data_IF_445484480070
#
_entry.id   IF_445484480070
#
_cell.length_a   1.000
_cell.length_b   1.000
_cell.length_c   1.000
_cell.angle_alpha   90.00
_cell.angle_beta   90.00
_cell.angle_gamma   90.00
#
_symmetry.space_group_name_H-M   'P 1'
#
loop_
_entity.id
_entity.type
_entity.pdbx_description
1 polymer ?
#
# COMPACT_ATOMS: atom_id res chain seq x y z
N UNK A 1 6.60 5.23 10.60
CA UNK A 1 6.00 4.11 10.01
C UNK A 1 6.51 3.53 8.72
N UNK A 2 6.67 2.77 8.36
CA UNK A 2 7.61 1.93 7.46
C UNK A 2 7.21 2.89 5.74
N UNK A 3 5.95 3.31 5.47
CA UNK A 3 5.66 3.88 4.05
C UNK A 3 6.73 5.53 4.06
N UNK A 4 6.66 6.02 5.80
CA UNK A 4 7.45 6.99 5.77
C UNK A 4 8.77 7.11 5.74
N UNK A 5 9.52 6.12 5.89
CA UNK A 5 10.90 5.68 6.09
C UNK A 5 11.45 5.58 4.57
N UNK A 6 10.67 4.99 3.75
CA UNK A 6 10.46 4.55 2.34
C UNK A 6 10.69 6.39 1.30
N UNK A 7 9.93 7.00 1.78
CA UNK A 7 9.63 8.35 1.74
C UNK A 7 10.92 9.07 1.51
N UNK A 8 11.36 9.33 3.15
CA UNK A 8 12.24 9.76 3.52
C UNK A 8 13.54 9.10 2.71
N UNK A 9 14.11 8.33 2.97
CA UNK A 9 15.28 7.42 2.17
C UNK A 9 15.35 7.39 0.78
N UNK A 10 14.02 7.83 -0.23
CA UNK A 10 13.77 7.93 -1.61
C UNK A 10 13.95 9.24 -1.94
N UNK A 11 13.49 10.29 -0.96
CA UNK A 11 13.84 11.57 -1.17
C UNK A 11 15.20 12.02 -0.93
N UNK A 12 16.00 11.30 0.04
CA UNK A 12 17.45 11.16 -0.11
C UNK A 12 18.19 10.92 -1.48
N UNK A 13 17.73 9.58 -1.91
CA UNK A 13 18.50 8.81 -2.78
C UNK A 13 18.64 10.45 -4.51
N UNK A 14 17.50 10.64 -4.16
CA UNK A 14 16.80 11.86 -5.11
C UNK A 14 17.89 13.16 -4.83
N UNK A 15 17.88 13.59 -3.91
CA UNK A 15 18.48 14.45 -3.75
C UNK A 15 19.95 14.10 -4.11
N UNK A 16 20.94 13.13 -3.80
CA UNK A 16 22.05 12.97 -3.87
C UNK A 16 22.29 12.76 -5.75
N UNK A 17 21.49 12.41 -6.00
CA UNK A 17 21.69 11.91 -8.15
C UNK A 17 21.11 13.41 -8.32
N UNK A 18 20.60 14.17 -7.72
CA UNK A 18 20.76 16.00 -8.70
C UNK A 18 22.15 16.69 -8.51
N UNK A 19 22.45 16.43 -7.96
CA UNK A 19 24.13 16.92 -7.66
C UNK A 19 24.39 16.55 -8.82
N UNK A 20 24.71 15.08 -9.67
CA UNK A 20 25.25 14.79 -11.28
C UNK A 20 24.41 14.87 -12.08
N UNK A 21 23.04 14.63 -12.34
CA UNK A 21 22.33 14.41 -13.05
C UNK A 21 21.18 15.12 -12.81
N UNK A 22 20.43 16.15 -13.44
CA UNK A 22 19.47 16.81 -13.71
C UNK A 22 18.19 16.12 -14.38
N UNK A 23 17.51 15.52 -13.15
CA UNK A 23 16.57 14.91 -12.96
C UNK A 23 14.90 15.33 -13.02
N UNK A 24 14.26 15.95 -13.80
CA UNK A 24 13.07 16.42 -13.44
C UNK A 24 12.22 15.36 -12.62
N UNK A 25 10.73 16.16 -12.22
CA UNK A 25 9.97 15.54 -11.34
C UNK A 25 9.06 14.79 -11.90
N UNK A 26 8.97 14.90 -13.33
CA UNK A 26 7.84 13.52 -14.55
C UNK A 26 8.59 12.54 -14.35
N UNK A 27 9.79 12.33 -13.88
CA UNK A 27 10.37 10.76 -13.88
C UNK A 27 10.89 10.72 -12.72
N UNK A 28 11.14 11.67 -11.75
CA UNK A 28 11.19 11.19 -10.16
C UNK A 28 10.19 10.94 -9.52
N UNK A 29 9.07 11.27 -9.82
CA UNK A 29 7.59 11.58 -9.43
C UNK A 29 7.69 9.36 -9.77
N UNK A 30 7.41 9.03 -11.05
CA UNK A 30 7.02 7.27 -10.81
C UNK A 30 8.15 6.64 -10.38
N UNK A 31 9.05 7.14 -10.10
CA UNK A 31 10.46 6.52 -9.49
C UNK A 31 10.13 6.03 -8.22
N UNK A 32 9.84 7.47 -7.23
CA UNK A 32 9.21 7.13 -5.83
C UNK A 32 7.56 6.15 -5.72
N UNK A 33 6.79 6.16 -6.69
CA UNK A 33 5.92 5.21 -6.74
C UNK A 33 6.15 4.29 -6.59
N UNK A 34 6.92 3.71 -7.55
CA UNK A 34 7.64 2.20 -8.38
C UNK A 34 7.58 1.74 -6.58
N UNK A 35 8.30 2.60 -6.13
CA UNK A 35 9.43 1.97 -4.73
C UNK A 35 8.38 1.60 -3.43
N UNK A 36 7.37 2.84 -3.39
CA UNK A 36 6.50 2.66 -2.58
C UNK A 36 5.70 1.67 -2.76
N UNK A 37 5.37 1.00 -3.72
CA UNK A 37 4.45 -0.31 -4.47
C UNK A 37 5.29 -1.70 -3.94
N UNK A 38 7.02 -1.29 -3.38
CA UNK A 38 7.70 -2.74 -3.25
C UNK A 38 7.32 -3.30 -1.97
N UNK A 39 7.18 -2.44 -0.93
CA UNK A 39 6.26 -3.85 0.48
C UNK A 39 5.28 -3.95 0.31
N UNK A 40 4.05 -3.72 -1.07
CA UNK A 40 3.37 -4.28 -0.90
C UNK A 40 3.12 -5.51 -1.65
N UNK A 41 4.14 -5.56 -2.30
CA UNK A 41 4.25 -7.59 -2.86
C UNK A 41 4.23 -8.17 -1.61
N UNK A 42 4.40 -8.26 -0.79
CA UNK A 42 4.75 -8.85 0.14
C UNK A 42 3.37 -9.67 0.75
N UNK A 43 1.97 -8.64 0.89
CA UNK A 43 0.78 -9.12 0.81
C UNK A 43 0.29 -9.56 -0.02
N UNK A 44 0.02 -11.31 -0.39
CA UNK A 44 -0.37 -12.05 -1.47
C UNK A 44 -1.93 -12.62 -0.67
N UNK A 45 -2.19 -12.61 0.55
CA UNK A 45 -3.32 -13.05 1.41
C UNK A 45 -4.47 -11.73 1.02
N UNK A 46 -5.51 -12.14 1.05
CA UNK A 46 -6.60 -11.64 0.44
C UNK A 46 -7.16 -10.85 -0.82
N UNK A 47 -7.73 -9.84 -0.18
CA UNK A 47 -8.03 -8.81 -1.60
C UNK A 47 -6.97 -8.02 -2.04
N UNK A 48 -5.71 -7.99 -1.29
CA UNK A 48 -4.58 -6.60 -1.48
C UNK A 48 -4.12 -7.10 -2.48
N UNK A 49 -3.65 -8.66 -3.32
CA UNK A 49 -3.06 -9.05 -4.36
C UNK A 49 -3.99 -8.08 -5.62
N UNK A 50 -5.25 -8.43 -5.62
CA UNK A 50 -6.28 -7.90 -7.13
C UNK A 50 -6.13 -6.05 -6.48
N UNK A 51 -5.97 -5.72 -5.31
CA UNK A 51 -6.10 -4.25 -5.39
C UNK A 51 -4.59 -3.65 -5.97
N UNK A 52 -3.32 -4.55 -5.58
CA UNK A 52 -1.95 -3.75 -6.26
C UNK A 52 -2.25 -3.89 -7.89
N UNK A 53 -2.56 -5.35 -8.26
CA UNK A 53 -2.79 -5.77 -9.68
C UNK A 53 -3.59 -4.38 -10.53
N UNK A 54 -4.51 -4.04 -9.82
CA UNK A 54 -5.12 -2.86 -10.40
C UNK A 54 -4.80 -1.35 -10.47
N UNK A 55 -3.25 -1.45 -9.96
CA UNK A 55 -2.72 -0.34 -9.81
C UNK A 55 -1.96 0.54 -11.09
N UNK A 56 -1.87 1.73 -11.57
CA UNK A 56 -1.74 1.83 -12.89
C UNK A 56 -0.28 1.72 -13.18
N UNK A 57 0.61 1.58 -12.33
CA UNK A 57 2.11 1.58 -12.23
C UNK A 57 2.82 -0.21 -11.96
N UNK A 58 1.39 -0.98 -11.34
CA UNK A 58 2.06 -2.18 -11.19
C UNK A 58 2.93 -3.06 -12.28
N UNK A 59 3.11 -3.06 -13.62
CA UNK A 59 3.84 -3.49 -14.22
C UNK A 59 5.57 -2.77 -14.01
N UNK A 60 5.46 -1.62 -13.57
CA UNK A 60 6.94 -1.22 -13.19
C UNK A 60 7.47 -1.52 -11.88
N UNK A 61 6.34 -1.71 -11.85
CA UNK A 61 6.79 -2.37 -9.87
C UNK A 61 6.87 -4.22 -9.81
N UNK A 62 6.25 -4.56 -10.57
CA UNK A 62 6.27 -5.83 -10.69
C UNK A 62 8.19 -6.25 -11.66
N UNK A 63 7.95 -6.06 -12.84
CA UNK A 63 9.31 -5.36 -13.16
C UNK A 63 10.55 -4.79 -12.59
N UNK A 64 10.36 -4.16 -11.58
CA UNK A 64 11.55 -3.98 -10.66
C UNK A 64 11.72 -5.19 -9.63
N UNK A 65 10.45 -5.82 -9.10
CA UNK A 65 10.65 -6.88 -8.63
C UNK A 65 11.32 -7.98 -9.03
N UNK A 66 11.06 -8.23 -10.61
CA UNK A 66 11.81 -8.96 -10.95
C UNK A 66 13.60 -9.09 -10.89
N UNK A 67 13.79 -7.51 -11.09
CA UNK A 67 15.23 -7.03 -11.15
C UNK A 67 15.78 -7.40 -9.83
N UNK A 68 14.97 -6.72 -8.79
CA UNK A 68 15.80 -7.14 -7.66
C UNK A 68 15.69 -8.88 -6.83
N UNK A 69 15.19 -9.44 -7.35
CA UNK A 69 14.87 -10.72 -7.43
C UNK A 69 16.40 -11.49 -7.74
N UNK A 70 15.98 -11.50 -9.35
CA UNK A 70 17.45 -11.33 -9.76
C UNK A 70 18.98 -11.04 -8.80
N UNK A 71 18.93 -10.00 -8.60
CA UNK A 71 19.55 -9.41 -7.62
C UNK A 71 20.25 -9.77 -6.44
N UNK A 72 19.21 -10.85 -5.60
CA UNK A 72 19.22 -11.57 -4.73
C UNK A 72 18.80 -10.53 -3.68
N UNK A 73 18.16 -9.30 -4.28
CA UNK A 73 17.19 -8.70 -3.18
C UNK A 73 16.18 -8.31 -2.71
N UNK A 74 15.17 -9.61 -3.65
CA UNK A 74 13.96 -10.12 -2.81
C UNK A 74 13.97 -11.40 -3.11
N UNK A 75 13.10 -12.35 -2.24
CA UNK A 75 12.94 -13.30 -2.53
C UNK A 75 11.94 -13.82 -3.71
N UNK A 76 12.75 -15.19 -4.86
CA UNK A 76 12.47 -15.38 -5.82
C UNK A 76 11.47 -16.56 -5.92
N UNK A 77 10.63 -16.60 -5.05
CA UNK A 77 9.54 -17.47 -4.90
C UNK A 77 8.57 -16.27 -4.28
N UNK A 78 8.44 -15.37 -4.28
CA UNK A 78 7.60 -14.61 -4.51
C UNK A 78 7.16 -13.69 -5.71
N UNK A 79 8.42 -13.61 -6.29
CA UNK A 79 8.25 -13.05 -7.56
C UNK A 79 7.42 -13.82 -8.73
N UNK A 80 8.00 -15.39 -8.48
CA UNK A 80 6.82 -16.59 -9.13
C UNK A 80 5.55 -16.34 -8.87
N UNK A 81 5.22 -16.18 -7.72
CA UNK A 81 4.19 -16.35 -6.85
C UNK A 81 3.28 -15.23 -8.23
N UNK A 82 3.88 -13.74 -8.22
CA UNK A 82 3.45 -12.97 -8.70
C UNK A 82 3.64 -13.01 -10.18
N UNK A 83 4.28 -13.52 -10.81
CA UNK A 83 4.17 -14.11 -11.74
C UNK A 83 2.61 -15.15 -12.54
N UNK A 84 2.84 -16.11 -11.64
CA UNK A 84 1.59 -16.91 -11.58
C UNK A 84 -0.10 -16.27 -11.42
N UNK A 85 0.10 -15.43 -10.46
CA UNK A 85 -0.81 -14.49 -9.93
C UNK A 85 -1.64 -13.45 -11.07
N UNK A 86 -0.69 -13.20 -11.84
CA UNK A 86 -1.30 -11.65 -12.90
C UNK A 86 -1.71 -12.78 -13.88
N UNK A 87 -1.33 -14.07 -14.16
CA UNK A 87 -1.49 -15.12 -15.51
C UNK A 87 -2.91 -15.54 -14.59
N UNK A 88 -3.34 -15.95 -13.89
CA UNK A 88 -4.77 -16.31 -13.14
C UNK A 88 -4.68 -17.41 -13.16
N UNK A 89 -3.29 -18.41 -12.97
CA UNK A 89 -2.92 -20.03 -12.59
C UNK A 89 -2.91 -19.86 -11.05
N UNK A 90 -2.92 -18.61 -10.02
CA UNK A 90 -3.16 -18.82 -8.80
C UNK A 90 -4.18 -18.21 -8.38
N UNK A 91 -4.61 -18.20 -7.55
CA UNK A 91 -5.82 -17.61 -6.46
C UNK A 91 -4.73 -16.81 -5.29
N UNK A 92 -5.21 -15.77 -4.61
CA UNK A 92 -4.32 -15.26 -3.60
C UNK A 92 -4.73 -16.01 -2.37
N UNK A 93 -4.14 -16.04 -1.58
CA UNK A 93 -3.78 -17.03 -0.41
C UNK A 93 -5.07 -16.29 0.65
N UNK A 94 -5.75 -17.45 0.88
CA UNK A 94 -7.03 -16.98 1.70
C UNK A 94 -6.45 -16.72 3.06
N UNK A 95 -7.28 -15.35 3.20
CA UNK A 95 -7.63 -14.73 4.61
C UNK A 95 -8.00 -15.55 5.44
N UNK A 96 -6.97 -15.62 6.52
CA UNK A 96 -7.50 -16.47 7.74
C UNK A 96 -8.66 -15.39 8.68
N UNK A 97 -9.87 -16.05 8.89
CA UNK A 97 -11.15 -16.12 8.96
C UNK A 97 -10.79 -14.92 10.74
N UNK A 98 -10.53 -14.05 10.69
CA UNK A 98 -10.68 -13.15 12.09
C UNK A 98 -11.55 -13.51 13.01
N UNK A 99 -11.64 -13.73 14.06
CA UNK A 99 -12.36 -14.46 14.78
C UNK A 99 -13.89 -12.73 14.91
N UNK A 100 -14.70 -12.90 14.49
CA UNK A 100 -15.38 -11.87 14.50
C UNK A 100 -15.28 -11.22 15.82
N UNK A 101 -15.21 -10.08 16.21
CA UNK A 101 -15.55 -9.79 17.29
C UNK A 101 -16.93 -8.93 17.45
N UNK A 102 -18.17 -10.31 17.49
CA UNK A 102 -19.51 -10.05 17.34
C UNK A 102 -19.13 -9.51 19.35
N UNK A 103 -20.05 -8.09 19.34
CA UNK A 103 -19.77 -7.58 20.33
C UNK A 103 -19.09 -6.50 20.75
N UNK A 104 -19.84 -5.66 20.29
CA UNK A 104 -20.48 -4.28 21.47
C UNK A 104 -21.02 -3.44 20.71
N UNK A 105 -22.67 -3.31 20.45
CA UNK A 105 -23.55 -2.37 20.54
C UNK A 105 -23.01 -0.60 21.13
N UNK A 106 -22.17 0.55 20.43
CA UNK A 106 -21.78 1.61 21.45
C UNK A 106 -24.16 2.38 21.14
N UNK A 107 -24.31 1.64 22.53
CA UNK A 107 -25.33 2.16 23.27
C UNK A 107 -25.18 3.01 24.33
N UNK A 108 -25.79 4.46 23.62
CA UNK A 108 -26.76 5.21 24.39
C UNK A 108 -25.29 6.64 25.07
N UNK A 109 -25.56 7.58 24.20
CA UNK A 109 -25.42 9.36 24.15
C UNK A 109 -26.58 9.72 24.57
N UNK A 110 -26.86 9.62 25.84
CA UNK A 110 -27.95 10.21 26.44
C UNK A 110 -27.71 11.74 25.81
N UNK A 111 -28.66 12.23 24.62
CA UNK A 111 -28.71 13.52 24.52
C UNK A 111 -28.79 14.51 25.39
N UNK A 112 -27.97 14.95 26.31
CA UNK A 112 -28.82 15.97 27.04
C UNK A 112 -29.17 17.51 26.21
N UNK A 113 -30.48 17.90 27.06
CA UNK A 113 -30.42 19.77 26.78
C UNK A 113 -30.74 20.41 25.47
N UNK A 114 -31.85 20.71 25.59
CA UNK A 114 -32.43 21.98 25.39
C UNK A 114 -33.43 22.13 26.16
N UNK A 115 -33.23 22.80 26.92
CA UNK A 115 -33.32 24.27 27.43
C UNK A 115 -34.77 24.98 27.20
N UNK A 116 -35.62 24.96 27.84
CA UNK A 116 -37.00 25.80 28.36
C UNK A 116 -36.60 27.44 27.66
N UNK A 117 -37.34 27.60 26.56
CA UNK A 117 -37.62 29.32 26.53
C UNK A 117 -38.94 29.83 26.82
N UNK A 118 -39.27 29.98 27.98
CA UNK A 118 -39.72 31.68 28.65
C UNK A 118 -41.35 31.83 27.63
N UNK A 119 -41.78 32.17 27.82
CA UNK A 119 -43.41 32.46 28.08
C UNK A 119 -43.31 33.84 28.13
N UNK A 120 -43.37 34.95 27.10
CA UNK A 120 -43.64 36.21 27.38
C UNK A 120 -44.87 36.10 27.57
N UNK A 121 -45.36 36.88 28.67
CA UNK A 121 -46.95 37.51 28.28
C UNK A 121 -46.55 38.75 29.66
#
# INVERSE_FOLDING_TARGET
APLQAIQQSAAEVISRQLAFVALPRRFSAPMQEIWTLQPRFQFTRGKRPQRLLAHPRFRAAYDFLLLRAAAGEADPELAEWWTEFQDGHVEPVAEDAKPSRSGRRRRGRRGGRRKEADGAE
#
